data_IF_846896972236
#
_entry.id   IF_846896972236
#
_cell.length_a   1.000
_cell.length_b   1.000
_cell.length_c   1.000
_cell.angle_alpha   90.00
_cell.angle_beta   90.00
_cell.angle_gamma   90.00
#
_symmetry.space_group_name_H-M   'P 1'
#
loop_
_entity.id
_entity.type
_entity.pdbx_description
1 polymer ?
#
# COMPACT_ATOMS: atom_id res chain seq x y z
N UNK A 1 20.36 8.74 -1.76
CA UNK A 1 19.57 7.52 -1.67
C UNK A 1 19.10 6.97 -0.54
N UNK A 2 18.56 5.48 -0.81
CA UNK A 2 18.02 4.79 0.73
C UNK A 2 19.12 3.55 0.50
N UNK A 3 19.35 3.10 1.83
CA UNK A 3 20.30 1.99 1.94
C UNK A 3 19.13 1.13 2.05
N UNK A 4 19.76 -0.51 2.24
CA UNK A 4 18.98 -1.26 2.32
C UNK A 4 18.73 -1.37 3.71
N UNK A 5 17.12 -2.15 4.66
CA UNK A 5 17.12 -2.79 5.76
C UNK A 5 18.44 -2.96 6.79
N UNK A 6 19.23 -4.43 5.78
CA UNK A 6 20.50 -4.31 6.65
C UNK A 6 21.54 -3.45 6.83
N UNK A 7 21.50 -2.50 6.79
CA UNK A 7 22.64 -1.63 6.94
C UNK A 7 21.73 -0.06 7.53
N UNK A 8 20.30 0.19 7.44
CA UNK A 8 20.05 1.03 8.38
C UNK A 8 18.38 0.17 8.81
N UNK A 9 18.31 -0.58 9.42
CA UNK A 9 17.10 -1.09 10.27
C UNK A 9 16.51 -0.39 10.84
N UNK A 10 14.91 -1.35 10.76
CA UNK A 10 14.00 -0.10 11.27
C UNK A 10 13.69 -0.68 12.79
N UNK A 11 13.71 0.28 13.39
CA UNK A 11 14.07 -0.24 15.04
C UNK A 11 12.66 0.28 15.57
N UNK A 12 11.51 1.16 15.51
CA UNK A 12 10.89 1.71 16.00
C UNK A 12 9.64 0.86 16.31
N UNK A 13 9.42 -0.52 15.75
CA UNK A 13 8.71 -1.69 15.93
C UNK A 13 9.22 -2.15 17.07
N UNK A 14 10.46 -2.26 17.54
CA UNK A 14 10.93 -3.15 18.86
C UNK A 14 10.56 -2.07 20.48
N UNK A 15 10.79 -1.05 20.15
CA UNK A 15 11.28 -0.30 21.57
C UNK A 15 9.92 0.95 21.38
N UNK A 16 9.11 1.37 19.72
CA UNK A 16 8.44 2.66 20.15
C UNK A 16 9.79 3.62 19.91
N UNK A 17 11.16 3.51 19.97
CA UNK A 17 12.11 4.47 19.56
C UNK A 17 11.97 5.33 18.38
N UNK A 18 11.62 6.42 17.70
CA UNK A 18 11.46 6.83 16.63
C UNK A 18 13.51 7.37 16.53
N UNK A 19 14.52 7.42 17.76
CA UNK A 19 16.08 7.28 17.06
C UNK A 19 16.06 8.99 16.41
N UNK A 20 17.42 8.90 16.19
CA UNK A 20 17.88 9.85 15.29
C UNK A 20 18.47 9.59 14.19
N UNK A 21 18.49 10.28 12.99
CA UNK A 21 18.59 10.21 11.55
C UNK A 21 20.41 9.87 12.07
N UNK A 22 20.70 8.52 11.20
CA UNK A 22 22.12 8.63 11.18
C UNK A 22 22.72 8.41 9.58
N UNK A 23 23.78 8.84 9.65
CA UNK A 23 24.69 8.46 7.86
C UNK A 23 24.57 7.30 7.79
N UNK A 24 24.04 6.63 6.74
CA UNK A 24 24.04 5.44 6.67
C UNK A 24 25.67 4.60 6.46
N UNK A 25 26.78 4.34 6.98
CA UNK A 25 27.46 2.95 6.41
C UNK A 25 27.21 2.56 5.45
N UNK A 26 26.85 2.24 4.51
CA UNK A 26 25.80 1.15 3.58
C UNK A 26 26.43 1.57 2.49
N UNK A 27 26.01 0.79 1.24
CA UNK A 27 25.41 1.46 -0.03
C UNK A 27 24.61 1.91 -0.26
N UNK A 28 24.31 3.24 -1.04
CA UNK A 28 22.83 3.68 -1.37
C UNK A 28 22.04 2.27 -2.28
N UNK A 29 21.36 1.51 -1.97
CA UNK A 29 20.47 0.55 -2.63
C UNK A 29 19.23 1.09 -3.66
N UNK A 30 19.16 2.37 -3.78
CA UNK A 30 18.08 2.99 -4.38
C UNK A 30 18.38 4.30 -4.39
N UNK A 31 18.21 5.03 -5.66
CA UNK A 31 18.01 6.70 -5.37
C UNK A 31 16.80 6.85 -6.61
N UNK A 32 16.00 7.62 -5.86
CA UNK A 32 14.79 8.11 -6.33
C UNK A 32 14.88 9.26 -7.06
N UNK A 33 14.80 9.64 -7.96
CA UNK A 33 14.99 10.90 -9.13
C UNK A 33 13.86 12.15 -9.11
N UNK A 34 12.31 11.14 -8.90
CA UNK A 34 11.35 12.03 -8.76
C UNK A 34 10.17 10.70 -8.08
N UNK A 35 8.75 11.77 -7.93
CA UNK A 35 8.08 10.90 -8.36
C UNK A 35 6.16 11.43 -9.28
N UNK A 36 5.58 10.36 -9.41
CA UNK A 36 3.86 10.50 -10.21
C UNK A 36 3.11 10.44 -9.25
N UNK A 37 2.31 11.28 -9.69
CA UNK A 37 1.24 10.60 -8.88
C UNK A 37 -0.41 10.47 -10.00
N UNK A 38 -1.06 9.58 -9.84
CA UNK A 38 -2.45 9.06 -10.35
C UNK A 38 -3.41 10.12 -10.00
N UNK A 39 -4.75 10.50 -10.70
CA UNK A 39 -5.77 10.19 -10.50
C UNK A 39 -6.69 9.55 -11.27
N UNK A 40 -6.72 8.23 -11.45
CA UNK A 40 -7.97 7.43 -12.22
C UNK A 40 -9.17 7.62 -12.43
N UNK A 41 -10.07 7.64 -13.11
CA UNK A 41 -11.32 8.13 -12.98
C UNK A 41 -12.46 6.93 -13.36
N UNK A 42 -11.21 5.69 -13.54
CA UNK A 42 -12.24 4.54 -13.58
C UNK A 42 -11.03 3.03 -12.85
N UNK A 43 -11.81 1.83 -12.26
CA UNK A 43 -11.02 1.20 -11.93
C UNK A 43 -9.93 0.39 -13.12
N UNK A 44 -10.01 0.38 -14.61
CA UNK A 44 -9.74 0.02 -15.21
C UNK A 44 -8.09 0.89 -15.46
N UNK A 45 -8.25 2.54 -15.48
CA UNK A 45 -7.03 3.35 -14.84
C UNK A 45 -6.18 2.90 -14.12
N UNK A 46 -6.88 2.58 -13.12
CA UNK A 46 -5.93 2.34 -11.67
C UNK A 46 -5.32 0.79 -12.15
N UNK A 47 -5.88 -0.30 -12.55
CA UNK A 47 -5.67 -1.20 -13.15
C UNK A 47 -3.76 -1.14 -14.12
N UNK A 48 -4.31 0.09 -15.11
CA UNK A 48 -3.38 0.17 -16.34
C UNK A 48 -2.07 0.62 -15.63
N UNK A 49 -2.14 1.67 -14.70
CA UNK A 49 -1.23 2.39 -13.60
C UNK A 49 -0.53 1.51 -13.34
N UNK A 50 -1.21 0.32 -12.68
CA UNK A 50 -0.61 -0.89 -11.80
C UNK A 50 0.26 -1.72 -12.95
N UNK A 51 -0.37 -2.12 -13.82
CA UNK A 51 0.48 -2.34 -14.54
C UNK A 51 1.98 -2.19 -15.32
N UNK A 52 1.72 -0.80 -15.67
CA UNK A 52 2.92 0.07 -16.59
C UNK A 52 3.76 0.49 -15.15
N UNK A 53 3.40 0.72 -13.90
CA UNK A 53 4.36 1.38 -13.10
C UNK A 53 4.83 0.05 -12.05
N UNK A 54 4.36 -1.31 -12.18
CA UNK A 54 4.63 -1.81 -10.60
C UNK A 54 4.03 -1.54 -9.44
N UNK A 55 4.01 -1.80 -8.33
CA UNK A 55 3.45 -1.43 -7.35
C UNK A 55 3.20 0.27 -6.97
N UNK A 56 1.76 0.53 -6.25
CA UNK A 56 1.74 1.77 -6.18
C UNK A 56 1.45 1.97 -4.45
N UNK A 57 1.86 3.18 -4.19
CA UNK A 57 1.74 3.30 -2.85
C UNK A 57 0.29 4.07 -3.35
N UNK A 58 -0.61 3.60 -2.06
CA UNK A 58 -1.78 3.96 -1.80
C UNK A 58 -2.40 4.68 -0.59
N UNK A 59 -3.17 5.74 -0.32
CA UNK A 59 -3.75 5.59 1.01
C UNK A 59 -4.66 4.95 0.88
N UNK A 60 -5.45 4.16 2.40
CA UNK A 60 -7.03 4.06 2.81
C UNK A 60 -6.86 4.41 3.67
N UNK A 61 -8.71 4.04 3.89
CA UNK A 61 -9.35 4.00 5.61
C UNK A 61 -9.29 3.09 6.17
N UNK A 62 -7.96 2.64 7.18
CA UNK A 62 -8.19 1.52 7.76
C UNK A 62 -8.91 1.12 8.59
N UNK A 63 -10.27 1.28 8.81
CA UNK A 63 -11.14 1.11 10.16
C UNK A 63 -11.70 -0.49 10.01
N UNK A 64 -12.32 -0.57 8.03
CA UNK A 64 -12.59 -2.07 7.78
C UNK A 64 -11.36 -3.10 7.91
N UNK A 65 -10.10 -2.82 8.12
CA UNK A 65 -8.92 -3.45 7.93
C UNK A 65 -8.66 -4.42 9.34
N UNK A 66 -9.35 -3.54 10.49
CA UNK A 66 -8.57 -4.48 11.70
C UNK A 66 -8.89 -5.53 12.17
N UNK A 67 -9.95 -6.07 11.69
CA UNK A 67 -10.29 -7.57 12.32
C UNK A 67 -10.05 -8.33 10.85
N UNK A 68 -9.50 -7.55 9.30
CA UNK A 68 -9.58 -8.83 8.55
C UNK A 68 -8.71 -9.96 8.81
N UNK A 69 -9.05 -10.84 8.20
CA UNK A 69 -8.14 -12.14 8.31
C UNK A 69 -8.18 -13.03 6.76
N UNK A 70 -9.45 -13.21 6.08
CA UNK A 70 -9.26 -13.82 4.93
C UNK A 70 -10.51 -13.60 4.39
N UNK A 71 -10.16 -13.60 2.85
CA UNK A 71 -11.57 -13.27 1.72
C UNK A 71 -11.28 -12.07 0.72
N UNK A 72 -12.53 -11.57 0.21
CA UNK A 72 -12.78 -10.28 -0.48
C UNK A 72 -13.55 -9.62 0.54
N UNK A 73 -12.73 -9.07 1.35
CA UNK A 73 -14.19 -7.55 1.73
C UNK A 73 -14.71 -6.53 0.52
N UNK A 74 -16.04 -6.77 1.10
CA UNK A 74 -17.12 -6.66 0.71
C UNK A 74 -16.94 -4.84 0.46
N UNK A 75 -16.51 -3.98 1.58
CA UNK A 75 -16.53 -3.01 1.42
C UNK A 75 -17.70 -2.19 1.97
N UNK A 76 -18.35 -3.08 2.90
CA UNK A 76 -19.55 -2.39 3.29
C UNK A 76 -19.97 -1.44 4.31
N UNK A 77 -18.86 -1.08 4.89
CA UNK A 77 -18.48 -0.47 6.11
C UNK A 77 -17.44 0.84 5.91
N UNK A 78 -17.26 0.73 4.77
CA UNK A 78 -15.95 2.11 4.16
C UNK A 78 -16.43 3.82 4.22
N UNK A 79 -15.66 3.96 5.25
CA UNK A 79 -16.41 5.35 5.37
C UNK A 79 -14.82 6.50 4.03
N UNK A 80 -15.80 6.58 2.62
CA UNK A 80 -14.99 7.33 2.08
C UNK A 80 -14.42 8.69 2.50
N UNK A 81 -13.40 9.28 1.74
CA UNK A 81 -12.88 10.37 2.35
C UNK A 81 -11.81 10.91 3.61
N UNK A 82 -11.55 9.73 4.39
CA UNK A 82 -11.13 10.01 5.72
C UNK A 82 -9.88 9.03 5.71
N UNK A 83 -9.19 8.73 4.36
CA UNK A 83 -7.30 7.94 4.20
C UNK A 83 -6.69 8.26 5.41
N UNK A 84 -6.18 7.69 6.33
CA UNK A 84 -5.55 7.71 7.44
C UNK A 84 -4.14 6.53 7.04
N UNK A 85 -4.04 5.42 6.52
CA UNK A 85 -3.14 4.49 6.60
C UNK A 85 -2.52 4.43 5.15
N UNK A 86 -1.27 4.25 5.04
CA UNK A 86 -0.38 4.40 3.81
C UNK A 86 -0.21 2.95 3.73
N UNK A 87 -0.54 1.96 2.57
CA UNK A 87 -0.44 0.82 2.09
C UNK A 87 0.25 0.96 0.43
N UNK A 88 0.59 -0.50 0.19
CA UNK A 88 1.22 -0.72 -1.28
C UNK A 88 0.12 -1.51 -1.46
N UNK A 89 -0.70 -0.87 -3.03
CA UNK A 89 -1.15 -2.09 -3.71
C UNK A 89 -0.45 -3.13 -4.85
N UNK A 90 -0.73 -3.68 -4.91
CA UNK A 90 0.72 -4.94 -5.67
C UNK A 90 0.07 -5.72 -6.52
N UNK A 91 -1.31 -5.62 -6.62
CA UNK A 91 -2.09 -6.67 -7.60
C UNK A 91 -3.69 -6.17 -7.83
N UNK A 92 -4.46 -6.78 -8.78
CA UNK A 92 -5.97 -7.13 -8.67
C UNK A 92 -5.83 -8.61 -9.16
N UNK A 93 -7.52 -8.87 -8.38
CA UNK A 93 -8.18 -10.53 -9.32
C UNK A 93 -9.30 -10.07 -9.20
N UNK A 94 -9.88 -10.99 -9.82
CA UNK A 94 -11.57 -11.18 -9.75
C UNK A 94 -11.83 -12.85 -9.64
N UNK A 95 -12.50 -12.35 -8.76
CA UNK A 95 -13.52 -13.92 -8.38
C UNK A 95 -15.81 -13.59 -7.94
N UNK A 96 -15.90 -14.78 -8.90
CA UNK A 96 -17.23 -15.09 -8.66
C UNK A 96 -17.89 -13.48 -9.39
N UNK A 97 -17.37 -12.81 -10.37
CA UNK A 97 -17.69 -11.42 -11.17
C UNK A 97 -17.14 -10.03 -10.49
N UNK A 98 -16.74 -10.23 -8.94
CA UNK A 98 -16.69 -9.01 -8.33
C UNK A 98 -15.00 -9.16 -8.61
N UNK A 99 -14.77 -7.96 -9.15
CA UNK A 99 -12.66 -7.58 -9.00
C UNK A 99 -12.33 -7.17 -7.86
N UNK A 100 -10.94 -7.00 -7.32
CA UNK A 100 -10.52 -6.75 -6.10
C UNK A 100 -9.32 -6.28 -6.12
N UNK A 101 -8.52 -5.47 -5.53
CA UNK A 101 -7.80 -5.22 -4.57
C UNK A 101 -7.05 -6.24 -4.02
N UNK A 102 -5.60 -6.73 -4.07
CA UNK A 102 -4.53 -7.17 -3.56
C UNK A 102 -3.73 -5.97 -2.66
N UNK A 103 -3.17 -5.51 -1.62
CA UNK A 103 -3.19 -4.76 -1.04
C UNK A 103 -1.84 -5.46 0.33
N UNK A 104 -0.27 -4.87 0.31
CA UNK A 104 0.11 -5.57 1.20
C UNK A 104 0.26 -4.65 2.60
N UNK A 105 0.49 -5.40 3.52
CA UNK A 105 0.12 -4.24 4.67
C UNK A 105 1.34 -4.55 5.48
N UNK A 106 1.61 -3.85 6.79
CA UNK A 106 2.64 -3.09 7.13
C UNK A 106 2.50 -3.51 9.06
N UNK A 107 1.18 -4.55 9.12
CA UNK A 107 1.36 -4.95 10.53
C UNK A 107 1.88 -6.21 10.88
N UNK A 108 2.69 -6.87 10.37
CA UNK A 108 3.00 -8.34 10.30
C UNK A 108 2.53 -9.23 9.35
N UNK A 109 2.82 -10.35 9.27
CA UNK A 109 2.75 -11.47 8.30
C UNK A 109 1.43 -12.57 9.31
N UNK A 110 1.53 -12.17 10.44
CA UNK A 110 0.68 -12.63 11.11
C UNK A 110 -1.02 -11.90 10.93
N UNK A 111 -1.22 -10.87 10.55
CA UNK A 111 -2.18 -10.18 10.02
C UNK A 111 -2.86 -10.45 8.73
N UNK A 112 -3.94 -10.29 8.27
CA UNK A 112 -4.87 -11.33 7.23
C UNK A 112 -4.27 -12.39 6.22
N UNK A 113 -4.22 -12.25 5.01
CA UNK A 113 -3.41 -13.53 4.38
C UNK A 113 -1.89 -12.98 4.07
N UNK A 114 -1.49 -13.64 5.20
CA UNK A 114 -0.32 -13.74 5.52
C UNK A 114 0.98 -12.13 5.06
N UNK A 115 -0.27 -10.78 6.02
CA UNK A 115 0.27 -9.69 5.70
C UNK A 115 -0.23 -8.87 4.14
N UNK A 116 -1.10 -9.21 3.72
CA UNK A 116 -2.12 -9.02 2.81
C UNK A 116 -3.29 -8.78 3.13
N UNK A 117 -4.14 -8.04 2.13
CA UNK A 117 -5.33 -7.63 2.25
C UNK A 117 -5.86 -7.46 0.78
N UNK A 118 -7.16 -8.48 0.77
CA UNK A 118 -8.26 -8.08 -0.49
C UNK A 118 -9.37 -7.36 -0.19
N UNK A 119 -9.91 -6.66 -1.09
CA UNK A 119 -10.98 -5.28 -0.84
C UNK A 119 -11.84 -5.36 -2.32
N UNK A 120 -12.93 -5.37 -2.49
CA UNK A 120 -13.61 -5.16 -3.37
C UNK A 120 -13.49 -4.12 -3.47
N UNK A 121 -13.29 -3.54 -5.31
CA UNK A 121 -13.08 -2.65 -5.96
C UNK A 121 -14.36 -1.41 -5.77
N UNK A 122 -15.72 -1.93 -5.39
CA UNK A 122 -16.82 -1.55 -4.76
C UNK A 122 -16.44 -0.11 -3.67
N UNK A 123 -17.33 0.82 -3.70
CA UNK A 123 -17.29 1.95 -2.73
C UNK A 123 -16.35 2.45 -2.36
N UNK A 124 -15.24 2.62 -3.59
CA UNK A 124 -14.05 3.37 -3.24
C UNK A 124 -13.12 2.81 -2.80
N UNK A 125 -13.43 1.34 -2.65
CA UNK A 125 -12.32 0.81 -2.09
C UNK A 125 -11.75 1.52 -0.41
N UNK A 126 -12.89 1.85 0.31
CA UNK A 126 -12.61 2.99 1.87
C UNK A 126 -11.17 4.01 1.01
N UNK A 127 -11.59 4.51 0.03
CA UNK A 127 -10.38 5.81 -0.09
C UNK A 127 -9.31 5.63 -1.48
N UNK A 128 -9.14 4.31 -1.84
CA UNK A 128 -7.92 3.92 -2.30
C UNK A 128 -7.89 4.69 -3.72
N UNK A 129 -8.99 4.73 -4.36
CA UNK A 129 -8.42 6.09 -5.31
C UNK A 129 -8.10 7.29 -5.13
N UNK A 130 -7.74 7.89 -3.93
CA UNK A 130 -7.76 9.28 -3.63
C UNK A 130 -5.92 9.75 -3.43
N UNK A 131 -4.80 9.00 -3.15
CA UNK A 131 -3.98 9.06 -2.99
C UNK A 131 -3.21 7.90 -3.52
N UNK A 132 -2.48 8.20 -4.47
CA UNK A 132 -1.83 6.99 -5.49
C UNK A 132 -0.54 7.84 -6.20
N UNK A 133 0.51 6.99 -5.85
CA UNK A 133 1.82 7.45 -6.18
C UNK A 133 2.87 6.35 -6.55
N UNK A 134 3.76 6.51 -7.75
CA UNK A 134 5.00 5.91 -7.50
C UNK A 134 6.24 6.74 -7.82
N UNK A 135 7.12 6.00 -7.27
CA UNK A 135 8.94 6.06 -7.90
C UNK A 135 9.29 6.44 -8.93
N UNK A 136 10.03 7.27 -9.25
CA UNK A 136 10.27 7.16 -10.64
C UNK A 136 12.28 7.04 -10.21
N UNK A 137 12.61 6.07 -10.75
CA UNK A 137 14.06 5.22 -10.54
C UNK A 137 15.07 6.30 -11.37
N UNK A 138 16.06 6.23 -11.87
CA UNK A 138 17.13 6.53 -12.76
C UNK A 138 17.80 5.31 -12.93
#
# INVERSE_FOLDING_TARGET
GLPSDADYPYTSGENGDDGKCKESQGEMKAKIDGWTSFNPKSVQEMQEALYYHGPLAVAINSIQMQFYQSGVDKADFCLYGEVNHAVLLVGWGQKDGTVFWIIKNTWGTEWGEEGYYRISTAEHACGLNEIIQTSVLW
#
